data_IF_363454881571
#
_entry.id   IF_363454881571
#
_cell.length_a   1.000
_cell.length_b   1.000
_cell.length_c   1.000
_cell.angle_alpha   90.00
_cell.angle_beta   90.00
_cell.angle_gamma   90.00
#
_symmetry.space_group_name_H-M   'P 1'
#
loop_
_entity.id
_entity.type
_entity.pdbx_description
1 polymer ?
#
# COMPACT_ATOMS: atom_id res chain seq x y z
N UNK A 1 -65.92 -59.71 -27.83
CA UNK A 1 -64.98 -59.38 -27.25
C UNK A 1 -63.67 -59.01 -28.76
N UNK A 2 -63.37 -58.29 -29.42
CA UNK A 2 -61.96 -58.11 -29.93
C UNK A 2 -62.11 -56.63 -30.46
N UNK A 3 -61.25 -55.64 -30.41
CA UNK A 3 -60.90 -54.61 -31.26
C UNK A 3 -59.49 -54.37 -30.65
N UNK A 4 -59.00 -53.92 -31.59
CA UNK A 4 -58.71 -52.53 -32.15
C UNK A 4 -57.16 -52.18 -32.87
N UNK A 5 -57.54 -51.55 -33.75
CA UNK A 5 -56.22 -50.55 -34.82
C UNK A 5 -56.55 -49.55 -34.38
N UNK A 6 -55.21 -48.71 -34.63
CA UNK A 6 -55.10 -47.93 -35.03
C UNK A 6 -54.24 -46.94 -33.73
N UNK A 7 -52.57 -46.72 -34.66
CA UNK A 7 -51.61 -45.20 -34.44
C UNK A 7 -52.21 -43.63 -33.26
N UNK A 8 -51.48 -43.13 -33.65
CA UNK A 8 -51.35 -41.55 -33.48
C UNK A 8 -50.53 -41.39 -31.69
N UNK A 9 -49.47 -40.34 -32.10
CA UNK A 9 -48.90 -38.85 -31.15
C UNK A 9 -47.42 -39.37 -30.19
N UNK A 10 -46.37 -38.95 -30.73
CA UNK A 10 -45.76 -38.92 -29.08
C UNK A 10 -44.99 -37.25 -29.66
N UNK A 11 -45.21 -36.53 -28.08
CA UNK A 11 -44.92 -35.20 -28.00
C UNK A 11 -43.78 -35.11 -27.05
N UNK A 12 -43.21 -33.91 -26.91
CA UNK A 12 -41.80 -33.68 -25.73
C UNK A 12 -40.88 -34.74 -25.16
N UNK A 13 -40.15 -35.08 -24.94
CA UNK A 13 -38.73 -33.78 -24.33
C UNK A 13 -37.39 -34.29 -24.41
N UNK A 14 -36.39 -33.19 -24.35
CA UNK A 14 -35.36 -33.06 -23.59
C UNK A 14 -33.94 -33.89 -24.54
N UNK A 15 -32.87 -33.44 -24.99
CA UNK A 15 -31.54 -33.41 -24.10
C UNK A 15 -30.95 -32.80 -25.59
N UNK A 16 -30.46 -31.71 -25.34
CA UNK A 16 -29.81 -30.36 -26.15
C UNK A 16 -27.92 -30.51 -25.22
N UNK A 17 -27.28 -31.24 -26.21
CA UNK A 17 -25.76 -31.08 -26.53
C UNK A 17 -25.42 -30.83 -27.85
N UNK A 18 -24.32 -29.77 -27.93
CA UNK A 18 -23.38 -29.05 -28.10
C UNK A 18 -22.90 -29.39 -29.81
N UNK A 19 -22.85 -28.74 -30.68
CA UNK A 19 -22.03 -28.33 -31.58
C UNK A 19 -22.14 -27.01 -31.84
N UNK A 20 -21.19 -25.65 -31.17
CA UNK A 20 -21.12 -24.33 -32.12
C UNK A 20 -19.96 -24.13 -31.54
N UNK A 21 -18.57 -24.83 -32.62
CA UNK A 21 -17.33 -23.80 -31.94
C UNK A 21 -16.90 -23.93 -33.74
N UNK A 22 -17.04 -22.06 -34.01
CA UNK A 22 -16.96 -21.23 -35.08
C UNK A 22 -17.27 -20.26 -35.77
N UNK A 23 -17.32 -19.13 -34.55
CA UNK A 23 -17.70 -17.75 -34.95
C UNK A 23 -17.11 -17.18 -34.22
N UNK A 24 -15.93 -16.77 -33.94
CA UNK A 24 -15.28 -15.70 -32.83
C UNK A 24 -13.86 -14.72 -33.55
N UNK A 25 -13.65 -15.52 -34.44
CA UNK A 25 -12.26 -14.90 -35.11
C UNK A 25 -12.74 -13.55 -36.37
N UNK A 26 -13.99 -13.53 -37.13
CA UNK A 26 -13.90 -12.74 -38.23
C UNK A 26 -14.57 -11.21 -37.79
N UNK A 27 -15.60 -11.38 -36.31
CA UNK A 27 -16.25 -9.79 -36.48
C UNK A 27 -15.00 -9.03 -35.96
N UNK A 28 -14.06 -9.40 -35.39
CA UNK A 28 -13.02 -8.53 -34.45
C UNK A 28 -12.49 -7.46 -35.60
N UNK A 29 -11.79 -8.44 -36.76
CA UNK A 29 -11.57 -7.82 -37.93
C UNK A 29 -12.23 -7.03 -38.39
N UNK A 30 -13.14 -7.15 -38.85
CA UNK A 30 -14.34 -6.14 -39.10
C UNK A 30 -14.52 -4.44 -38.33
N UNK A 31 -14.85 -4.84 -37.19
CA UNK A 31 -14.30 -3.27 -36.26
C UNK A 31 -13.24 -2.43 -36.30
N UNK A 32 -12.02 -3.21 -36.75
CA UNK A 32 -10.88 -2.48 -36.98
C UNK A 32 -11.18 -1.38 -37.99
N UNK A 33 -11.54 -2.33 -38.79
CA UNK A 33 -11.53 -1.02 -40.42
C UNK A 33 -12.49 -0.40 -40.59
N UNK A 34 -13.72 -0.39 -39.59
CA UNK A 34 -14.66 0.77 -39.98
C UNK A 34 -14.09 2.79 -38.97
N UNK A 35 -13.28 2.23 -38.49
CA UNK A 35 -12.74 3.60 -37.68
C UNK A 35 -11.60 4.27 -38.00
N UNK A 36 -11.63 3.84 -38.91
CA UNK A 36 -10.40 4.38 -39.71
C UNK A 36 -10.40 5.17 -40.80
N UNK A 37 -11.24 5.07 -41.87
CA UNK A 37 -11.95 5.81 -42.99
C UNK A 37 -13.30 6.88 -42.46
N UNK A 38 -13.22 7.50 -41.36
CA UNK A 38 -14.61 8.27 -41.11
C UNK A 38 -14.16 9.86 -40.87
N UNK A 39 -12.48 10.06 -40.38
CA UNK A 39 -12.26 11.03 -40.22
C UNK A 39 -12.01 11.89 -41.33
N UNK A 40 -11.89 11.64 -43.00
CA UNK A 40 -11.25 12.29 -43.90
C UNK A 40 -12.45 12.92 -44.66
N UNK A 41 -13.34 11.89 -44.50
CA UNK A 41 -14.76 12.76 -45.63
C UNK A 41 -14.88 13.97 -45.16
N UNK A 42 -15.32 14.70 -44.11
CA UNK A 42 -15.86 15.51 -43.42
C UNK A 42 -15.80 17.21 -43.84
N UNK A 43 -14.11 16.57 -44.15
CA UNK A 43 -13.70 18.08 -44.40
C UNK A 43 -13.20 19.01 -45.61
N UNK A 44 -14.39 18.59 -46.56
CA UNK A 44 -14.35 19.54 -47.99
C UNK A 44 -15.44 20.16 -48.41
N UNK A 45 -16.63 20.08 -47.24
CA UNK A 45 -17.65 20.81 -47.55
C UNK A 45 -18.19 21.73 -46.23
N UNK A 46 -17.28 23.36 -46.74
CA UNK A 46 -18.08 24.63 -46.41
C UNK A 46 -17.13 25.57 -46.40
N UNK A 47 -17.19 26.27 -47.49
CA UNK A 47 -16.49 27.66 -47.59
C UNK A 47 -17.54 28.79 -46.76
N UNK A 48 -17.09 29.80 -46.15
CA UNK A 48 -16.89 31.43 -45.88
C UNK A 48 -18.11 31.49 -44.67
N UNK A 49 -17.41 31.55 -43.50
CA UNK A 49 -17.26 32.00 -42.48
C UNK A 49 -17.00 32.00 -41.04
N UNK A 50 -15.43 31.25 -41.45
CA UNK A 50 -15.13 30.96 -40.32
C UNK A 50 -13.58 31.66 -39.79
N UNK A 51 -13.37 33.18 -40.74
CA UNK A 51 -12.29 33.79 -40.59
C UNK A 51 -12.41 34.60 -39.31
N UNK A 52 -13.23 35.64 -38.60
CA UNK A 52 -13.76 36.19 -37.98
C UNK A 52 -13.70 35.71 -36.47
N UNK A 53 -14.25 34.00 -36.11
CA UNK A 53 -14.83 33.24 -35.08
C UNK A 53 -13.05 33.04 -34.74
N UNK A 54 -11.76 32.51 -35.60
CA UNK A 54 -10.84 31.97 -35.26
C UNK A 54 -9.77 33.19 -34.69
N UNK A 55 -9.99 34.55 -35.32
CA UNK A 55 -9.08 35.86 -34.87
C UNK A 55 -9.52 36.04 -33.52
N UNK A 56 -10.70 35.98 -33.10
CA UNK A 56 -11.37 36.31 -31.48
C UNK A 56 -10.91 35.27 -30.70
N UNK A 57 -11.15 34.01 -31.10
CA UNK A 57 -9.79 32.79 -30.24
C UNK A 57 -8.77 32.94 -30.28
N UNK A 58 -7.85 33.06 -31.34
CA UNK A 58 -6.30 33.40 -31.14
C UNK A 58 -6.01 35.27 -30.42
N UNK A 59 -7.23 35.67 -30.34
CA UNK A 59 -7.12 37.17 -29.78
C UNK A 59 -7.12 37.12 -28.11
N UNK A 60 -7.99 36.78 -28.04
CA UNK A 60 -8.46 35.91 -26.27
C UNK A 60 -7.31 34.90 -25.50
N UNK A 61 -6.80 34.16 -26.71
CA UNK A 61 -5.78 33.03 -25.89
C UNK A 61 -4.31 34.07 -25.78
N UNK A 62 -4.01 35.24 -26.72
CA UNK A 62 -2.73 36.30 -26.73
C UNK A 62 -3.39 36.71 -25.19
N UNK A 63 -4.59 37.21 -25.19
CA UNK A 63 -4.76 38.32 -24.22
C UNK A 63 -4.84 37.74 -22.73
N UNK A 64 -5.06 36.38 -22.73
CA UNK A 64 -4.77 35.00 -21.39
C UNK A 64 -3.73 35.24 -21.48
N UNK A 65 -3.23 34.68 -22.22
CA UNK A 65 -1.52 34.66 -21.95
C UNK A 65 -0.43 35.77 -21.34
N UNK A 66 -0.74 37.27 -22.48
CA UNK A 66 -0.18 38.16 -21.68
C UNK A 66 -0.66 38.45 -20.20
N UNK A 67 -1.94 38.14 -20.11
CA UNK A 67 -2.30 38.63 -18.50
C UNK A 67 -1.86 37.45 -17.51
N UNK A 68 -1.58 36.32 -17.89
CA UNK A 68 -0.21 35.54 -17.23
C UNK A 68 0.77 35.81 -17.32
N UNK A 69 1.51 36.62 -17.64
CA UNK A 69 3.35 36.99 -17.44
C UNK A 69 3.02 37.95 -16.87
N UNK A 70 2.19 39.03 -17.05
CA UNK A 70 2.41 40.52 -16.46
C UNK A 70 2.37 39.98 -14.75
N UNK A 71 1.27 38.81 -14.38
CA UNK A 71 0.99 38.93 -12.48
C UNK A 71 1.76 37.96 -12.07
N UNK A 72 3.48 37.41 -12.61
CA UNK A 72 4.63 37.43 -12.43
C UNK A 72 5.77 38.09 -11.78
N UNK A 73 5.11 39.38 -11.25
CA UNK A 73 6.23 40.50 -10.88
C UNK A 73 5.63 41.33 -9.81
N UNK A 74 6.18 41.14 -8.41
CA UNK A 74 5.53 42.17 -7.13
C UNK A 74 4.60 41.64 -6.29
N UNK A 75 4.95 41.55 -4.72
CA UNK A 75 4.13 41.00 -4.28
C UNK A 75 3.14 40.30 -3.99
N UNK A 76 2.86 39.71 -3.05
CA UNK A 76 3.14 39.70 -1.27
C UNK A 76 1.67 40.08 -0.68
N UNK A 77 0.53 39.68 -0.31
CA UNK A 77 0.71 38.67 0.66
C UNK A 77 -1.14 37.90 0.79
N UNK A 78 -0.93 36.58 1.30
CA UNK A 78 -1.82 35.71 2.52
C UNK A 78 -2.46 34.50 1.19
N UNK A 79 -1.90 33.39 1.30
CA UNK A 79 -2.73 32.20 1.35
C UNK A 79 -1.69 31.20 1.82
N UNK A 80 -2.94 30.70 3.28
CA UNK A 80 -2.38 29.41 3.72
C UNK A 80 -1.75 28.48 3.46
N UNK A 81 -0.52 28.61 3.70
CA UNK A 81 0.56 27.13 3.72
C UNK A 81 0.24 26.59 4.67
N UNK A 82 -0.18 25.07 4.28
CA UNK A 82 -0.26 24.18 5.63
C UNK A 82 1.46 24.57 5.94
N UNK A 83 1.69 24.46 7.25
CA UNK A 83 3.17 24.40 7.62
C UNK A 83 3.59 23.07 8.03
N UNK A 84 4.21 22.31 7.56
CA UNK A 84 4.86 20.99 7.06
C UNK A 84 6.30 22.01 8.11
N UNK A 85 6.18 21.78 9.50
CA UNK A 85 7.12 22.03 10.38
C UNK A 85 7.87 20.62 10.87
N UNK A 86 7.75 20.21 10.01
CA UNK A 86 9.16 18.75 9.68
C UNK A 86 10.23 19.92 8.74
N UNK A 87 11.25 19.99 9.55
CA UNK A 87 12.48 20.80 9.69
C UNK A 87 12.74 19.16 8.48
N UNK A 88 13.66 19.19 7.21
CA UNK A 88 13.85 18.40 5.96
C UNK A 88 15.43 18.19 6.77
N UNK A 89 14.97 17.24 7.66
CA UNK A 89 16.46 16.57 8.51
C UNK A 89 17.49 15.77 7.88
N UNK A 90 17.28 15.49 6.58
CA UNK A 90 17.47 15.01 5.57
C UNK A 90 17.31 13.27 6.03
N UNK A 91 17.72 12.67 4.78
CA UNK A 91 18.02 10.84 5.12
C UNK A 91 19.09 10.59 5.50
N UNK A 92 19.18 9.83 6.79
CA UNK A 92 20.72 9.40 7.65
C UNK A 92 20.63 8.10 7.51
N UNK A 93 19.84 7.23 7.64
CA UNK A 93 19.44 6.19 7.91
C UNK A 93 20.76 5.44 6.69
N UNK A 94 21.50 4.61 7.80
CA UNK A 94 22.48 3.60 7.55
C UNK A 94 22.54 2.17 7.73
N UNK A 95 22.05 1.31 7.23
CA UNK A 95 21.42 -0.23 7.34
C UNK A 95 22.75 -0.73 8.05
N UNK A 96 22.91 -1.71 9.28
CA UNK A 96 23.45 -2.64 9.44
C UNK A 96 24.27 -3.16 8.31
N UNK A 97 25.76 -3.96 8.46
CA UNK A 97 26.42 -4.80 7.49
C UNK A 97 26.60 -5.94 7.76
N UNK A 98 25.61 -6.62 8.61
CA UNK A 98 25.85 -8.07 9.45
C UNK A 98 24.00 -8.50 9.34
N UNK A 99 24.10 -9.51 8.33
CA UNK A 99 22.51 -9.75 8.11
C UNK A 99 22.13 -10.91 9.53
N UNK A 100 21.27 -10.98 10.45
CA UNK A 100 20.77 -11.56 11.13
C UNK A 100 19.40 -12.10 11.22
N UNK A 101 18.38 -11.72 10.11
CA UNK A 101 17.15 -12.21 9.69
C UNK A 101 16.84 -11.36 8.32
N UNK A 102 16.19 -12.35 7.15
CA UNK A 102 15.46 -11.45 6.19
C UNK A 102 14.64 -12.77 6.16
N UNK A 103 13.25 -12.36 5.45
CA UNK A 103 12.46 -12.55 5.18
C UNK A 103 11.61 -12.21 4.02
N UNK A 104 11.22 -12.29 2.70
CA UNK A 104 10.69 -11.67 1.84
C UNK A 104 9.59 -12.91 1.17
N UNK A 105 9.15 -13.60 1.56
CA UNK A 105 8.16 -14.64 1.60
C UNK A 105 8.24 -15.28 -0.16
N UNK A 106 9.33 -15.20 -0.85
CA UNK A 106 9.84 -16.31 -2.15
C UNK A 106 9.36 -16.98 -1.94
N UNK A 107 10.09 -17.93 -1.00
CA UNK A 107 10.20 -19.79 -0.68
C UNK A 107 8.48 -20.35 -0.53
N UNK A 108 7.67 -19.13 -0.19
CA UNK A 108 6.30 -19.73 -0.08
C UNK A 108 5.25 -19.62 -1.39
N UNK A 109 5.15 -20.95 -1.26
CA UNK A 109 3.61 -20.55 -2.48
C UNK A 109 2.15 -19.75 -2.16
N UNK A 110 1.84 -19.05 -2.89
CA UNK A 110 0.29 -18.23 -2.66
C UNK A 110 -0.25 -19.10 -2.23
N UNK A 111 -0.69 -18.36 -1.14
CA UNK A 111 -1.90 -19.39 -0.29
C UNK A 111 -1.24 -20.01 0.76
N UNK A 112 0.26 -19.91 0.88
CA UNK A 112 0.72 -20.99 1.97
C UNK A 112 0.49 -19.99 3.25
N UNK A 113 1.24 -20.69 4.76
CA UNK A 113 1.65 -20.20 5.57
C UNK A 113 3.08 -19.99 6.03
N UNK A 114 3.39 -18.44 6.22
CA UNK A 114 5.02 -18.14 6.62
C UNK A 114 5.40 -18.92 7.89
N UNK A 115 6.14 -20.24 7.62
CA UNK A 115 6.63 -20.79 8.93
C UNK A 115 7.50 -19.86 9.95
N UNK A 116 8.40 -18.82 8.98
CA UNK A 116 9.09 -17.80 9.85
C UNK A 116 8.60 -16.61 10.57
N UNK A 117 6.87 -16.51 10.57
CA UNK A 117 6.26 -16.01 11.08
C UNK A 117 4.92 -16.31 12.17
N UNK A 118 4.77 -16.51 13.39
CA UNK A 118 4.33 -16.84 14.33
C UNK A 118 2.96 -15.97 14.32
N UNK A 119 1.97 -16.20 14.91
CA UNK A 119 0.55 -15.13 14.80
C UNK A 119 -0.63 -16.08 15.63
N UNK A 120 -1.39 -15.37 16.37
CA UNK A 120 -2.90 -15.78 16.76
C UNK A 120 -3.52 -15.66 15.74
N UNK A 121 -3.23 -15.23 14.21
CA UNK A 121 -4.46 -15.48 13.30
C UNK A 121 -3.75 -15.76 12.52
N UNK A 122 -3.53 -15.46 10.92
CA UNK A 122 -2.88 -16.48 9.97
C UNK A 122 -1.86 -15.38 8.77
N UNK A 123 -0.83 -16.52 8.79
CA UNK A 123 0.49 -15.45 8.29
C UNK A 123 0.10 -16.01 6.59
N UNK A 124 -0.84 -15.75 6.15
CA UNK A 124 -0.54 -16.59 4.64
C UNK A 124 -0.14 -15.63 3.66
N UNK A 125 0.78 -16.25 2.80
CA UNK A 125 1.49 -15.50 1.64
C UNK A 125 0.75 -15.28 0.30
N UNK A 126 0.35 -14.03 -0.20
CA UNK A 126 -0.35 -13.86 -1.73
C UNK A 126 0.74 -13.01 -2.34
N UNK A 127 0.19 -12.73 -3.37
CA UNK A 127 1.02 -11.44 -4.32
C UNK A 127 -0.42 -10.59 -4.57
N UNK A 128 0.37 -9.30 -4.83
CA UNK A 128 -0.37 -8.42 -5.13
C UNK A 128 0.34 -8.01 -6.70
N UNK A 129 -1.67 -7.49 -7.10
CA UNK A 129 -1.15 -7.12 -8.80
C UNK A 129 -0.50 -5.51 -8.83
N UNK A 130 0.47 -5.36 -10.02
CA UNK A 130 1.25 -4.48 -10.08
C UNK A 130 2.57 -4.17 -8.89
N UNK A 131 2.43 -5.36 -8.21
CA UNK A 131 3.58 -5.26 -6.92
C UNK A 131 4.57 -6.42 -7.22
N UNK A 132 6.07 -6.55 -6.91
CA UNK A 132 7.16 -7.00 -6.82
C UNK A 132 6.72 -8.16 -6.21
N UNK A 133 7.00 -9.20 -6.17
CA UNK A 133 7.20 -10.23 -4.65
C UNK A 133 6.35 -10.85 -4.29
N UNK A 134 6.32 -11.72 -2.91
CA UNK A 134 5.59 -11.75 -2.29
C UNK A 134 5.10 -11.39 -1.35
N UNK A 135 4.02 -11.43 -0.50
CA UNK A 135 3.63 -10.01 0.50
C UNK A 135 2.85 -11.03 1.57
N UNK A 136 2.91 -11.10 2.68
CA UNK A 136 2.36 -11.75 3.81
C UNK A 136 0.80 -10.65 4.06
N UNK A 137 -0.31 -11.14 4.49
CA UNK A 137 -1.39 -10.52 4.72
C UNK A 137 -1.75 -10.55 6.10
N UNK A 138 -1.98 -9.27 6.42
CA UNK A 138 -2.48 -8.76 8.05
C UNK A 138 -3.71 -9.27 8.00
N UNK A 139 -4.29 -10.27 8.76
CA UNK A 139 -5.63 -10.68 9.39
C UNK A 139 -5.75 -9.49 10.22
N UNK A 140 -7.66 -9.29 10.27
CA UNK A 140 -7.83 -7.91 11.71
C UNK A 140 -7.81 -9.19 12.74
N UNK A 141 -7.16 -7.98 13.83
CA UNK A 141 -6.82 -8.28 15.02
C UNK A 141 -6.14 -9.15 15.80
N UNK A 142 -4.89 -9.60 14.99
CA UNK A 142 -3.67 -10.50 14.78
C UNK A 142 -2.36 -9.74 15.37
N UNK A 143 -1.48 -10.53 15.65
CA UNK A 143 -0.09 -9.76 16.23
C UNK A 143 0.18 -11.07 15.60
N UNK A 144 1.68 -10.47 14.99
CA UNK A 144 2.16 -10.74 14.25
C UNK A 144 3.98 -11.08 14.59
N UNK A 145 4.35 -11.92 14.98
CA UNK A 145 5.66 -11.92 15.85
C UNK A 145 7.15 -12.99 14.68
N UNK A 146 8.51 -12.55 14.66
CA UNK A 146 9.42 -13.74 14.34
C UNK A 146 9.61 -15.41 15.06
N UNK A 147 9.20 -16.11 14.25
CA UNK A 147 9.33 -17.47 14.70
C UNK A 147 10.52 -17.86 15.59
N UNK A 148 11.74 -17.22 14.74
CA UNK A 148 12.96 -17.55 15.32
C UNK A 148 13.11 -16.30 16.27
N UNK A 149 13.53 -16.87 17.37
CA UNK A 149 13.94 -16.17 18.72
C UNK A 149 15.23 -15.53 18.01
N UNK A 150 15.41 -13.98 18.18
CA UNK A 150 16.48 -13.24 17.95
C UNK A 150 17.43 -12.84 19.38
N UNK A 151 18.17 -12.75 19.41
CA UNK A 151 19.15 -11.76 20.64
C UNK A 151 19.55 -10.62 19.53
N UNK A 152 18.88 -9.35 19.70
CA UNK A 152 19.22 -8.20 19.31
C UNK A 152 20.56 -7.74 19.87
N UNK A 153 21.16 -7.11 19.52
CA UNK A 153 22.58 -6.41 19.66
C UNK A 153 22.06 -5.19 20.31
N UNK A 154 23.11 -4.50 21.00
CA UNK A 154 22.77 -3.13 21.10
C UNK A 154 22.46 -2.30 19.91
N UNK A 155 23.13 -2.27 18.93
CA UNK A 155 22.68 -1.45 18.18
C UNK A 155 22.45 -2.11 16.52
N UNK A 156 21.33 -2.08 16.17
CA UNK A 156 20.91 -2.78 14.53
C UNK A 156 19.99 -2.08 14.03
N UNK A 157 19.45 -2.18 12.81
CA UNK A 157 18.45 -1.76 11.78
C UNK A 157 17.24 -2.67 11.77
N UNK A 158 16.09 -2.57 11.57
CA UNK A 158 15.18 -3.45 10.62
C UNK A 158 14.38 -2.48 9.85
N UNK A 159 14.38 -3.33 9.13
CA UNK A 159 13.62 -2.31 6.82
C UNK A 159 12.70 -3.80 7.25
N UNK A 160 11.29 -2.74 6.68
CA UNK A 160 10.40 -4.00 5.88
C UNK A 160 9.53 -2.96 5.10
N UNK A 161 8.54 -3.41 4.33
CA UNK A 161 7.46 -2.93 3.43
C UNK A 161 6.52 -2.81 3.59
N UNK A 162 5.12 -2.08 3.84
CA UNK A 162 3.88 -1.97 4.75
C UNK A 162 3.10 -1.71 3.13
N UNK A 163 2.16 -2.46 2.68
CA UNK A 163 1.16 -2.25 1.72
C UNK A 163 -0.09 -2.14 2.00
N UNK A 164 -0.44 -1.30 2.11
CA UNK A 164 -1.96 -0.78 2.55
C UNK A 164 -2.93 -0.28 1.42
N UNK A 165 -3.57 -1.24 0.62
CA UNK A 165 -4.36 -1.13 -0.51
C UNK A 165 -6.22 -1.07 0.35
N UNK A 166 -6.52 -0.05 -0.13
CA UNK A 166 -7.35 0.91 0.32
C UNK A 166 -7.90 1.87 -0.88
N UNK A 167 -9.39 2.24 -0.63
CA UNK A 167 -9.54 3.24 -1.43
C UNK A 167 -9.69 4.77 -0.75
N UNK A 168 -9.55 4.49 0.30
CA UNK A 168 -9.60 5.68 1.70
C UNK A 168 -8.66 5.24 2.75
N UNK A 169 -8.09 6.08 3.38
CA UNK A 169 -7.26 5.83 4.58
C UNK A 169 -7.93 5.08 5.66
N UNK A 170 -8.85 5.94 5.48
CA UNK A 170 -9.71 5.72 7.40
C UNK A 170 -10.73 4.40 6.79
N UNK A 171 -10.74 3.65 5.84
CA UNK A 171 -11.15 2.24 5.47
C UNK A 171 -10.12 1.33 6.37
N UNK A 172 -9.19 1.73 6.71
CA UNK A 172 -7.84 1.07 7.64
C UNK A 172 -7.98 1.71 9.22
N UNK A 173 -8.42 0.73 10.12
CA UNK A 173 -7.75 0.90 11.42
C UNK A 173 -6.52 0.88 11.80
N UNK A 174 -6.23 1.50 12.49
CA UNK A 174 -4.38 1.55 13.24
C UNK A 174 -3.94 0.62 13.20
N UNK A 175 -2.53 0.49 12.78
CA UNK A 175 -1.68 -0.63 12.91
C UNK A 175 -0.69 -0.08 12.97
N UNK A 176 0.13 -1.22 14.18
CA UNK A 176 1.05 -0.79 14.95
C UNK A 176 2.32 -1.77 14.47
N UNK A 177 3.47 -1.54 15.33
CA UNK A 177 4.48 -2.10 14.67
C UNK A 177 5.70 -1.46 16.03
N UNK A 178 6.72 -2.73 16.39
CA UNK A 178 7.75 -1.93 17.01
C UNK A 178 8.36 -3.02 18.02
N UNK A 179 8.34 -3.02 19.41
CA UNK A 179 9.03 -3.92 19.94
C UNK A 179 8.73 -4.16 21.77
N UNK A 180 8.26 -5.72 21.82
CA UNK A 180 7.84 -5.83 23.13
C UNK A 180 8.93 -6.54 24.09
N UNK A 181 8.82 -6.97 25.24
CA UNK A 181 9.24 -7.90 26.32
C UNK A 181 8.92 -9.25 26.56
N UNK A 182 7.65 -9.13 25.96
CA UNK A 182 7.37 -10.69 25.72
C UNK A 182 7.83 -11.24 24.56
N UNK A 183 7.60 -12.14 23.75
CA UNK A 183 7.88 -13.21 22.61
C UNK A 183 6.16 -13.65 22.39
N UNK A 184 5.16 -13.39 23.42
CA UNK A 184 4.23 -14.12 22.91
C UNK A 184 3.33 -13.71 22.19
N UNK A 185 2.44 -14.31 20.95
CA UNK A 185 1.44 -14.17 20.42
C UNK A 185 0.02 -14.59 20.68
N UNK A 186 -0.23 -15.14 21.98
CA UNK A 186 -1.66 -15.49 22.32
C UNK A 186 -2.65 -14.05 22.19
N UNK A 187 -2.43 -13.15 22.76
CA UNK A 187 -2.81 -12.13 22.95
C UNK A 187 -3.03 -10.66 21.72
N UNK A 188 -3.88 -10.45 21.13
CA UNK A 188 -3.33 -8.94 20.50
C UNK A 188 -2.65 -8.45 20.96
N UNK A 189 -1.74 -7.51 20.61
CA UNK A 189 -1.04 -6.37 20.86
C UNK A 189 -0.93 -5.29 20.48
N UNK A 190 -1.50 -4.18 21.11
CA UNK A 190 -1.50 -2.38 21.07
C UNK A 190 -0.99 -1.86 21.73
N UNK A 191 -0.01 -0.52 21.13
CA UNK A 191 1.09 0.30 21.61
C UNK A 191 1.86 -0.38 23.12
N UNK A 192 2.21 -1.87 23.19
CA UNK A 192 2.95 -2.18 24.34
C UNK A 192 4.36 -2.31 23.72
N UNK A 193 5.08 -1.77 24.94
CA UNK A 193 6.78 -1.54 24.99
C UNK A 193 7.08 -0.63 23.69
N UNK A 194 7.85 -0.41 23.24
CA UNK A 194 8.27 0.63 22.18
C UNK A 194 7.61 0.35 20.80
N UNK A 195 6.45 1.41 20.26
CA UNK A 195 5.70 1.18 19.18
C UNK A 195 6.01 2.30 18.37
N UNK A 196 5.63 1.96 16.90
CA UNK A 196 4.80 2.90 15.96
C UNK A 196 3.32 2.06 15.77
N UNK A 197 2.30 3.18 15.73
CA UNK A 197 1.42 3.18 15.08
C UNK A 197 0.46 4.16 14.07
N UNK A 198 0.57 3.71 13.03
CA UNK A 198 -0.32 4.51 11.62
C UNK A 198 -1.64 4.58 12.05
N UNK A 199 -1.95 5.77 12.08
CA UNK A 199 -3.82 6.04 12.41
C UNK A 199 -3.82 6.20 11.20
N UNK A 200 -4.50 5.60 10.75
CA UNK A 200 -5.07 5.37 9.00
C UNK A 200 -6.30 6.39 9.05
N UNK A 201 -6.87 6.19 10.06
CA UNK A 201 -7.97 7.03 10.31
C UNK A 201 -8.12 8.41 10.27
N UNK A 202 -7.22 8.79 11.14
CA UNK A 202 -6.82 9.99 10.94
C UNK A 202 -5.86 10.76 9.83
N UNK A 203 -5.66 9.62 8.84
CA UNK A 203 -4.98 9.64 7.84
C UNK A 203 -3.37 10.61 7.38
N UNK A 204 -3.34 11.19 8.84
CA UNK A 204 -1.84 11.48 8.39
C UNK A 204 -0.76 11.50 10.12
N UNK A 205 -2.08 11.19 10.84
CA UNK A 205 -1.14 11.03 12.71
C UNK A 205 -0.14 9.51 12.51
N UNK A 206 0.79 9.73 13.28
CA UNK A 206 1.55 8.79 13.67
C UNK A 206 1.87 9.14 14.98
N UNK A 207 1.81 7.76 15.77
CA UNK A 207 1.85 8.17 17.37
C UNK A 207 3.26 6.82 17.74
N UNK A 208 4.09 7.74 18.45
CA UNK A 208 5.06 6.61 18.47
C UNK A 208 5.67 7.05 20.33
N UNK A 209 5.50 5.39 21.11
CA UNK A 209 5.52 5.67 22.46
C UNK A 209 6.15 4.62 23.17
N UNK A 210 6.30 4.37 24.66
CA UNK A 210 6.55 3.13 25.11
C UNK A 210 6.09 4.04 26.13
N UNK A 211 5.31 2.75 26.88
CA UNK A 211 4.93 3.17 28.84
C UNK A 211 6.06 2.89 29.72
N UNK A 212 7.28 2.21 29.40
CA UNK A 212 8.52 2.59 30.28
C UNK A 212 9.46 2.62 29.31
N UNK A 213 10.36 3.76 29.18
CA UNK A 213 10.33 5.01 30.12
C UNK A 213 9.12 5.70 30.11
N UNK A 214 8.12 5.82 29.67
CA UNK A 214 7.12 6.81 29.55
C UNK A 214 7.61 7.87 28.86
N UNK A 215 8.15 7.64 27.61
CA UNK A 215 7.67 8.42 26.80
C UNK A 215 6.79 8.28 25.52
N UNK A 216 6.14 9.67 24.99
CA UNK A 216 5.53 9.41 23.87
C UNK A 216 5.78 10.88 23.02
N UNK A 217 5.84 10.68 21.43
CA UNK A 217 5.79 11.26 20.50
C UNK A 217 5.03 11.36 19.73
N UNK A 218 3.81 12.39 19.12
CA UNK A 218 2.83 12.41 18.31
C UNK A 218 3.97 12.90 17.07
N UNK A 219 3.82 12.96 15.72
CA UNK A 219 4.28 12.72 14.38
C UNK A 219 3.14 12.82 13.34
N UNK A 220 3.37 13.31 12.60
CA UNK A 220 2.91 13.24 11.43
C UNK A 220 3.38 12.43 9.98
N UNK A 221 2.89 11.74 8.78
CA UNK A 221 2.89 11.43 7.42
C UNK A 221 2.14 11.00 7.24
N UNK A 222 1.89 11.85 5.88
CA UNK A 222 0.73 11.45 4.92
C UNK A 222 0.52 10.26 4.51
N UNK A 223 -0.13 9.65 5.54
CA UNK A 223 -0.69 8.09 4.95
C UNK A 223 -1.69 7.56 4.22
N UNK A 224 -2.38 8.87 3.29
CA UNK A 224 -3.05 8.76 2.18
C UNK A 224 -2.09 8.51 0.79
N UNK A 225 -1.19 9.43 0.66
CA UNK A 225 0.24 8.93 -0.42
C UNK A 225 0.66 7.77 -0.32
N UNK A 226 0.69 7.20 0.95
CA UNK A 226 0.96 5.69 1.53
C UNK A 226 0.19 4.63 0.74
N UNK A 227 -1.37 4.93 0.23
CA UNK A 227 -1.62 3.82 -0.11
C UNK A 227 -1.31 3.44 -1.56
N UNK A 228 -1.81 2.03 -1.71
CA UNK A 228 -1.68 1.35 -2.96
C UNK A 228 -0.04 1.10 -3.52
N UNK A 229 0.91 1.46 -2.30
CA UNK A 229 1.88 1.25 -2.96
C UNK A 229 2.73 0.91 -2.02
N UNK A 230 4.36 0.04 -1.93
CA UNK A 230 4.72 0.18 -0.75
C UNK A 230 5.29 1.10 -0.39
N UNK A 231 4.76 1.16 1.32
CA UNK A 231 5.59 2.19 2.07
C UNK A 231 7.15 1.56 3.00
N UNK A 232 7.73 2.18 2.83
CA UNK A 232 9.34 2.00 3.25
C UNK A 232 9.72 2.13 5.25
N UNK A 233 9.06 1.38 5.70
CA UNK A 233 9.90 1.02 6.84
C UNK A 233 11.39 0.79 6.90
N UNK A 234 11.93 1.96 7.97
CA UNK A 234 13.47 1.82 8.52
C UNK A 234 13.36 2.21 9.78
N UNK A 235 14.03 1.36 10.75
CA UNK A 235 13.91 1.45 12.03
C UNK A 235 15.74 1.42 12.35
N UNK A 236 16.40 2.39 13.47
CA UNK A 236 17.44 2.29 13.61
C UNK A 236 17.60 2.25 15.44
N UNK A 237 17.93 1.16 15.88
CA UNK A 237 17.89 1.06 17.04
C UNK A 237 18.95 0.97 17.51
N UNK A 238 19.72 2.30 18.72
CA UNK A 238 21.25 2.17 19.01
C UNK A 238 20.77 2.32 20.71
N UNK A 239 21.32 1.25 21.50
CA UNK A 239 20.61 0.73 22.71
C UNK A 239 19.70 1.40 23.40
N UNK A 240 19.24 2.40 24.01
CA UNK A 240 18.11 2.70 24.40
C UNK A 240 17.40 3.42 23.47
N UNK A 241 17.78 3.91 22.50
CA UNK A 241 17.56 4.98 21.10
C UNK A 241 17.00 4.26 20.20
N UNK A 242 15.78 4.55 19.61
CA UNK A 242 15.26 4.07 18.18
C UNK A 242 14.53 5.14 17.55
N UNK A 243 15.29 5.17 16.08
CA UNK A 243 14.99 6.41 15.04
C UNK A 243 14.02 5.66 14.34
N UNK A 244 13.17 6.42 13.71
CA UNK A 244 11.98 5.76 12.90
C UNK A 244 11.79 6.52 11.72
N UNK A 245 11.93 6.30 10.41
CA UNK A 245 11.51 6.54 8.94
C UNK A 245 10.46 5.83 8.36
N UNK A 246 9.68 6.74 7.43
CA UNK A 246 8.95 6.16 6.59
C UNK A 246 9.16 6.67 5.44
N UNK A 247 9.29 6.40 3.68
CA UNK A 247 9.80 6.88 2.90
C UNK A 247 10.68 7.65 2.92
N UNK A 248 11.72 7.76 3.49
CA UNK A 248 12.98 8.09 4.10
C UNK A 248 12.39 9.63 4.90
N UNK A 249 11.44 9.77 5.30
CA UNK A 249 11.38 11.22 6.17
C UNK A 249 11.04 10.16 8.16
N UNK A 250 12.25 11.53 8.16
CA UNK A 250 12.70 11.12 9.49
C UNK A 250 11.57 11.49 10.52
N UNK A 251 10.87 10.26 11.76
CA UNK A 251 9.08 10.75 11.91
C UNK A 251 9.91 10.78 13.69
N UNK A 252 10.67 10.10 13.96
CA UNK A 252 11.28 10.10 15.19
C UNK A 252 12.55 9.59 15.60
N UNK A 253 12.65 10.42 16.27
CA UNK A 253 14.72 10.14 17.49
C UNK A 253 14.69 10.26 18.39
N UNK A 254 14.56 9.30 18.94
CA UNK A 254 14.01 9.40 20.91
C UNK A 254 14.76 8.25 21.57
N UNK A 255 15.21 8.27 23.04
CA UNK A 255 14.93 6.92 23.81
C UNK A 255 13.55 6.53 24.15
N UNK A 256 13.71 5.20 23.55
CA UNK A 256 12.22 4.29 23.81
C UNK A 256 12.20 3.27 24.77
N UNK A 257 13.61 3.27 25.31
CA UNK A 257 14.37 1.44 25.66
C UNK A 257 14.54 2.21 27.10
N UNK A 258 14.78 0.77 27.90
CA UNK A 258 15.00 1.11 29.49
C UNK A 258 16.67 0.26 28.84
N UNK A 259 17.59 -0.15 29.60
CA UNK A 259 18.94 -0.09 29.35
C UNK A 259 18.67 -1.99 29.06
N UNK A 260 17.08 -2.60 29.82
CA UNK A 260 17.53 -3.88 29.85
C UNK A 260 16.62 -4.56 29.03
N UNK A 261 15.64 -3.72 28.60
CA UNK A 261 14.58 -4.17 27.56
C UNK A 261 14.74 -4.89 26.44
N UNK A 262 14.13 -6.28 26.47
CA UNK A 262 14.00 -7.09 25.68
C UNK A 262 13.48 -6.48 24.66
N UNK A 263 13.78 -6.88 23.05
CA UNK A 263 13.64 -6.49 21.78
C UNK A 263 12.79 -6.96 20.74
N UNK A 264 11.49 -7.58 21.46
CA UNK A 264 10.95 -8.48 20.49
C UNK A 264 10.24 -7.72 19.20
N UNK A 265 10.56 -7.76 18.35
CA UNK A 265 9.98 -7.22 17.28
C UNK A 265 8.42 -7.64 17.28
N UNK A 266 7.44 -6.92 16.72
CA UNK A 266 6.15 -7.40 16.29
C UNK A 266 5.70 -6.23 15.49
N UNK A 267 4.28 -7.07 14.85
CA UNK A 267 3.70 -6.40 13.82
C UNK A 267 1.82 -6.64 14.10
N UNK A 268 1.64 -5.87 14.64
CA UNK A 268 -0.36 -6.10 14.63
C UNK A 268 -1.24 -5.31 13.73
N UNK A 269 -1.79 -5.90 13.30
CA UNK A 269 -3.28 -5.90 12.27
C UNK A 269 -3.85 -5.03 12.59
N UNK A 270 -4.61 -3.99 12.11
CA UNK A 270 -5.72 -3.40 11.92
C UNK A 270 -6.55 -3.67 12.85
N UNK A 271 -7.39 -3.03 13.56
CA UNK A 271 -8.91 -4.00 14.92
C UNK A 271 -9.89 -4.45 13.33
N UNK A 272 -10.10 -3.55 12.25
CA UNK A 272 -10.29 -4.10 11.56
C UNK A 272 -10.63 -3.23 9.93
N UNK A 273 -11.15 -3.48 8.89
CA UNK A 273 -10.94 -3.08 7.82
C UNK A 273 -12.61 -2.82 6.98
N UNK A 274 -12.70 -2.09 6.25
CA UNK A 274 -13.69 -1.62 5.45
C UNK A 274 -14.01 -1.49 4.40
N UNK A 275 -14.45 -1.59 3.01
CA UNK A 275 -14.34 -1.46 1.99
C UNK A 275 -13.56 -2.68 0.98
N UNK A 276 -13.44 -3.67 1.47
CA UNK A 276 -12.44 -4.45 0.85
C UNK A 276 -10.92 -4.48 1.00
N UNK A 277 -10.49 -3.02 2.08
CA UNK A 277 -9.35 -2.74 1.97
C UNK A 277 -7.99 -3.83 2.60
N UNK A 278 -6.84 -3.90 2.83
CA UNK A 278 -6.23 -5.04 2.82
C UNK A 278 -4.78 -4.24 3.58
N UNK A 279 -4.30 -4.74 4.62
CA UNK A 279 -2.66 -4.56 4.82
C UNK A 279 -1.91 -5.83 4.48
N UNK A 280 -0.49 -5.73 4.18
CA UNK A 280 -0.12 -6.86 3.74
C UNK A 280 1.84 -5.88 3.86
N UNK A 281 2.28 -7.43 4.09
CA UNK A 281 3.73 -7.02 4.92
C UNK A 281 4.84 -7.54 3.82
N UNK A 282 6.05 -7.10 3.65
CA UNK A 282 7.05 -8.01 2.97
C UNK A 282 8.37 -7.32 3.80
N UNK A 283 9.92 -8.15 2.59
CA UNK A 283 10.75 -7.69 2.64
C UNK A 283 11.80 -7.35 4.74
N UNK A 284 10.87 -8.10 5.00
CA UNK A 284 11.59 -7.86 6.22
C UNK A 284 13.02 -8.30 6.61
N UNK A 285 14.13 -7.66 7.08
CA UNK A 285 15.24 -7.78 7.06
C UNK A 285 15.97 -7.12 8.62
N UNK A 286 16.94 -7.41 9.21
CA UNK A 286 17.58 -7.14 10.40
C UNK A 286 18.55 -7.19 10.26
N UNK A 287 19.18 -6.24 10.65
CA UNK A 287 20.92 -6.13 10.34
C UNK A 287 21.48 -5.33 11.44
N UNK A 288 22.44 -6.02 12.34
CA UNK A 288 23.79 -5.94 13.27
C UNK A 288 25.13 -4.75 12.71
N UNK A 289 25.41 -4.76 13.33
CA UNK A 289 26.82 -3.54 12.88
C UNK A 289 27.98 -4.98 13.45
N UNK A 290 28.73 -5.04 12.29
CA UNK A 290 29.91 -5.54 12.52
C UNK A 290 30.63 -4.93 13.69
N UNK A 291 31.39 -5.91 15.12
CA UNK A 291 32.48 -5.01 15.28
C UNK A 291 33.35 -4.41 14.80
N UNK A 292 33.53 -3.13 14.93
CA UNK A 292 34.83 -2.76 14.16
C UNK A 292 35.86 -3.43 15.15
N UNK A 293 37.15 -3.78 14.31
CA UNK A 293 37.87 -5.00 15.58
C UNK A 293 38.94 -4.02 15.99
#
# INVERSE_FOLDING_TARGET
>A
MMHHKGFVYSLYSLLTEDQSFKSGSNLIIMMKNFLSFSLVAFLLLSGNKVHAQLENLLQKAKDKAEKALEKKVTHKDASRKSKNSGTDMGFDFTPGDSLIFAENFSKYAKGATAASIKTNGAAIVTTVEDEKGKWMLLRDKATYKLTKLIRYPKQFTIEFDILASADQANDISPLSFGFTTDNSVQDYTSNAGAYVELQYYDTDQVNVGNSNPKKYVNTTFDLTESLNRPLKVSIHVDEERMIVYLDKTKLVDTELFTPAAAKNFYITAPWDYTNGAKVMVSNIMIKGFSKTK
#
